data_IF_442407900312
#
_entry.id   IF_442407900312
#
_cell.length_a   1.000
_cell.length_b   1.000
_cell.length_c   1.000
_cell.angle_alpha   90.00
_cell.angle_beta   90.00
_cell.angle_gamma   90.00
#
_symmetry.space_group_name_H-M   'P 1'
#
loop_
_entity.id
_entity.type
_entity.pdbx_description
1 polymer ?
#
# COMPACT_ATOMS: atom_id res chain seq x y z
N UNK A 1 -3.77 -9.07 0.69
CA UNK A 1 -2.71 -9.90 0.26
C UNK A 1 -2.35 -10.50 1.14
N UNK A 2 -3.18 -11.42 2.05
CA UNK A 2 -2.43 -12.50 3.11
C UNK A 2 -1.44 -11.96 3.82
N UNK A 3 -0.77 -13.21 4.32
CA UNK A 3 0.75 -12.29 5.15
C UNK A 3 1.71 -12.01 3.88
N UNK A 4 2.61 -10.94 4.41
CA UNK A 4 3.90 -10.45 4.21
C UNK A 4 4.87 -11.64 3.60
N UNK A 5 5.47 -12.01 2.30
CA UNK A 5 6.19 -12.49 2.49
C UNK A 5 7.43 -11.67 2.51
N UNK A 6 8.43 -12.40 3.39
CA UNK A 6 9.88 -11.47 3.74
C UNK A 6 10.91 -13.04 4.10
N UNK A 7 12.03 -12.39 3.09
CA UNK A 7 13.67 -12.92 3.40
C UNK A 7 13.57 -13.23 4.93
N UNK A 8 14.64 -14.08 5.08
CA UNK A 8 15.61 -14.06 6.84
C UNK A 8 16.35 -12.90 6.34
N UNK A 9 16.18 -11.75 7.80
CA UNK A 9 16.81 -10.44 8.01
C UNK A 9 16.40 -9.37 6.87
N UNK A 10 14.75 -10.09 6.22
CA UNK A 10 14.09 -9.05 5.27
C UNK A 10 13.35 -8.02 6.73
N UNK A 11 12.46 -7.00 5.64
CA UNK A 11 11.69 -5.98 6.34
C UNK A 11 10.17 -7.00 7.58
N UNK A 12 10.16 -7.75 6.62
CA UNK A 12 8.62 -8.54 7.19
C UNK A 12 9.43 -9.63 8.54
N UNK A 13 10.83 -9.69 8.30
CA UNK A 13 11.41 -10.07 9.39
C UNK A 13 11.85 -9.78 11.07
N UNK A 14 10.56 -9.74 11.56
CA UNK A 14 10.40 -9.18 13.01
C UNK A 14 10.95 -9.35 14.32
N UNK A 15 11.91 -10.22 14.01
CA UNK A 15 12.28 -11.17 15.10
C UNK A 15 13.81 -10.43 15.85
N UNK A 16 13.68 -10.30 16.85
CA UNK A 16 14.69 -9.91 18.14
C UNK A 16 15.97 -10.48 17.62
N UNK A 17 17.11 -9.95 17.59
CA UNK A 17 18.43 -10.59 17.57
C UNK A 17 18.41 -11.80 18.41
N UNK A 18 18.05 -11.63 19.40
CA UNK A 18 18.27 -12.90 20.36
C UNK A 18 16.98 -14.44 19.54
N UNK A 19 16.41 -13.96 18.82
CA UNK A 19 15.53 -14.93 18.39
C UNK A 19 16.01 -16.20 17.21
N UNK A 20 16.14 -17.10 17.79
CA UNK A 20 16.66 -18.07 16.25
C UNK A 20 15.47 -18.07 15.21
N UNK A 21 16.47 -18.81 14.27
CA UNK A 21 16.00 -18.53 12.86
C UNK A 21 14.80 -20.80 13.06
N UNK A 22 14.20 -20.98 11.77
CA UNK A 22 14.00 -21.98 11.58
C UNK A 22 14.79 -23.19 11.55
N UNK A 23 15.33 -23.67 12.50
CA UNK A 23 16.75 -24.67 12.59
C UNK A 23 15.89 -26.08 12.24
N UNK A 24 15.41 -25.99 11.20
CA UNK A 24 14.82 -27.99 11.04
C UNK A 24 14.73 -28.15 12.11
N UNK A 25 13.88 -28.50 12.65
CA UNK A 25 13.93 -29.35 14.28
C UNK A 25 12.23 -29.15 14.43
N UNK A 26 11.72 -28.74 13.76
CA UNK A 26 10.60 -28.65 13.97
C UNK A 26 9.95 -27.86 14.81
N UNK A 27 11.17 -26.62 15.31
CA UNK A 27 10.47 -25.55 15.88
C UNK A 27 9.33 -24.47 16.07
N UNK A 28 8.96 -24.01 16.83
CA UNK A 28 8.32 -23.07 16.91
C UNK A 28 8.93 -22.23 16.27
N UNK A 29 7.39 -21.09 14.84
CA UNK A 29 7.11 -20.57 14.56
C UNK A 29 7.58 -19.64 15.01
N UNK A 30 8.52 -18.27 13.76
CA UNK A 30 7.95 -16.74 14.70
C UNK A 30 7.04 -16.42 14.99
N UNK A 31 6.58 -15.84 15.99
CA UNK A 31 5.17 -15.13 16.72
C UNK A 31 4.60 -14.01 15.27
N UNK A 32 5.54 -13.77 14.44
CA UNK A 32 4.96 -12.85 13.48
C UNK A 32 4.25 -13.64 12.35
N UNK A 33 4.79 -14.72 12.41
CA UNK A 33 4.33 -16.14 11.97
C UNK A 33 3.22 -16.45 12.07
N UNK A 34 2.84 -16.88 14.32
CA UNK A 34 2.00 -17.29 14.16
C UNK A 34 0.79 -16.79 14.03
N UNK A 35 1.21 -15.35 14.21
CA UNK A 35 0.16 -14.31 14.00
C UNK A 35 -0.47 -14.72 12.60
N UNK A 36 -0.24 -15.02 11.43
CA UNK A 36 -0.21 -14.93 10.07
C UNK A 36 0.13 -13.56 9.03
N UNK A 37 0.86 -12.45 10.22
CA UNK A 37 1.76 -11.23 9.57
C UNK A 37 2.49 -11.28 8.42
N UNK A 38 3.39 -12.29 9.27
CA UNK A 38 4.53 -12.63 7.75
C UNK A 38 4.54 -14.17 7.72
N UNK A 39 5.42 -14.14 6.63
CA UNK A 39 6.15 -15.84 5.71
C UNK A 39 7.86 -15.41 5.86
N UNK A 40 8.41 -15.99 6.69
CA UNK A 40 10.01 -15.50 6.37
C UNK A 40 10.32 -16.89 5.76
N UNK A 41 11.00 -16.41 4.33
CA UNK A 41 11.23 -17.83 3.84
C UNK A 41 12.46 -16.96 2.96
N UNK A 42 12.84 -18.33 2.49
CA UNK A 42 14.39 -18.01 1.71
C UNK A 42 14.20 -19.28 0.52
N UNK A 43 14.61 -18.92 -0.81
CA UNK A 43 14.58 -19.52 -1.82
C UNK A 43 13.27 -20.07 -2.78
N UNK A 44 13.53 -20.00 -4.13
CA UNK A 44 12.43 -20.09 -5.15
C UNK A 44 11.17 -20.97 -4.40
N UNK A 45 11.59 -22.25 -4.16
CA UNK A 45 10.83 -23.13 -4.46
C UNK A 45 10.20 -22.88 -2.54
N UNK A 46 10.52 -22.04 -1.76
CA UNK A 46 9.76 -21.67 -0.45
C UNK A 46 8.73 -20.80 -0.58
N UNK A 47 9.65 -19.62 -1.26
CA UNK A 47 8.48 -18.23 -2.02
C UNK A 47 7.43 -18.84 -2.87
N UNK A 48 7.60 -20.09 -3.30
CA UNK A 48 6.66 -20.15 -4.32
C UNK A 48 5.51 -21.18 -3.52
N UNK A 49 6.00 -21.71 -2.90
CA UNK A 49 4.76 -22.62 -1.50
C UNK A 49 4.15 -21.37 -0.35
N UNK A 50 4.66 -20.09 -0.07
CA UNK A 50 4.14 -19.04 0.43
C UNK A 50 3.51 -18.82 -0.27
N UNK A 51 3.57 -18.29 -1.47
CA UNK A 51 2.54 -17.51 -2.31
C UNK A 51 1.48 -18.33 -2.55
N UNK A 52 1.32 -19.52 -2.57
CA UNK A 52 0.59 -20.19 -3.14
C UNK A 52 -0.54 -20.54 -2.32
N UNK A 53 0.24 -20.49 -0.28
CA UNK A 53 -0.78 -20.82 0.78
C UNK A 53 -1.27 -19.29 0.98
N UNK A 54 -0.90 -17.96 0.49
CA UNK A 54 -1.78 -16.80 0.68
C UNK A 54 -2.92 -17.02 -0.35
N UNK A 55 -2.60 -17.13 -1.74
CA UNK A 55 -3.76 -17.64 -2.60
C UNK A 55 -4.70 -18.74 -1.81
N UNK A 56 -4.35 -19.71 -1.48
CA UNK A 56 -5.51 -21.00 -0.72
C UNK A 56 -6.25 -20.71 -0.05
N UNK A 57 -5.60 -19.08 0.75
CA UNK A 57 -6.30 -18.41 1.90
C UNK A 57 -7.27 -17.20 1.48
N UNK A 58 -7.01 -17.04 0.04
CA UNK A 58 -8.05 -16.17 -0.31
C UNK A 58 -7.61 -14.68 -0.55
N UNK A 59 -5.87 -14.68 -0.60
CA UNK A 59 -5.59 -13.56 -0.93
C UNK A 59 -6.11 -13.48 -2.18
N UNK A 60 -5.96 -11.76 -2.91
CA UNK A 60 -6.53 -10.99 -4.58
C UNK A 60 -5.31 -10.55 -4.50
N UNK A 61 -3.84 -10.51 -3.93
CA UNK A 61 -2.48 -10.34 -4.50
C UNK A 61 -2.05 -10.44 -3.65
N UNK A 62 -0.34 -10.87 -4.03
CA UNK A 62 1.02 -11.21 -3.02
C UNK A 62 1.37 -9.74 -2.85
N UNK A 63 1.74 -9.77 -1.83
CA UNK A 63 2.98 -8.88 -1.49
C UNK A 63 4.47 -9.40 -0.86
N UNK A 64 5.28 -8.76 -1.51
CA UNK A 64 6.52 -8.98 -0.83
C UNK A 64 7.28 -8.10 -0.41
N UNK A 65 8.42 -8.28 0.49
CA UNK A 65 9.28 -7.08 0.83
C UNK A 65 10.56 -7.48 0.41
N UNK A 66 10.95 -6.16 -0.53
CA UNK A 66 12.29 -6.63 -1.41
C UNK A 66 13.18 -5.43 -1.01
N UNK A 67 12.77 -4.76 -0.39
CA UNK A 67 14.11 -3.96 0.55
C UNK A 67 13.64 -3.61 1.76
N UNK A 68 15.11 -2.96 2.72
CA UNK A 68 14.57 -2.60 3.65
C UNK A 68 13.46 -1.40 4.21
N UNK A 69 13.23 -1.45 5.48
CA UNK A 69 11.80 -0.35 5.64
C UNK A 69 12.35 0.41 7.31
N UNK A 70 11.68 1.55 7.66
CA UNK A 70 11.95 2.11 8.63
C UNK A 70 11.31 1.57 10.06
N UNK A 71 9.99 0.92 9.91
CA UNK A 71 9.49 0.12 10.83
C UNK A 71 10.47 -0.76 11.90
N UNK A 72 11.36 -1.89 10.97
CA UNK A 72 12.03 -2.75 11.17
C UNK A 72 13.72 -2.55 11.92
N UNK A 73 14.25 -3.31 12.48
CA UNK A 73 15.23 -2.77 13.39
C UNK A 73 16.47 -3.05 12.52
N UNK A 74 16.39 -4.10 11.90
CA UNK A 74 18.02 -4.54 11.24
C UNK A 74 17.99 -4.89 10.14
N UNK A 75 16.90 -4.22 8.85
CA UNK A 75 17.07 -4.18 7.41
C UNK A 75 17.13 -2.97 7.27
N UNK A 76 18.83 -2.14 6.86
CA UNK A 76 18.89 -0.98 6.83
C UNK A 76 18.59 -0.70 5.09
N UNK A 77 18.31 0.67 4.97
CA UNK A 77 17.18 1.30 3.71
C UNK A 77 17.44 0.97 2.53
N UNK A 78 19.09 1.04 2.25
CA UNK A 78 19.73 0.91 0.57
C UNK A 78 19.86 -1.25 0.46
N UNK A 79 19.44 -2.08 1.47
CA UNK A 79 19.41 -3.26 1.28
C UNK A 79 18.23 -3.62 0.08
N UNK A 80 19.07 -4.76 -0.72
CA UNK A 80 17.58 -5.25 -1.73
C UNK A 80 17.44 -6.78 -1.37
N UNK A 81 16.60 -7.43 -1.20
CA UNK A 81 15.86 -8.26 -0.44
C UNK A 81 15.42 -9.25 -1.51
N UNK A 82 15.14 -10.49 -1.22
CA UNK A 82 15.08 -11.63 -2.42
C UNK A 82 16.10 -11.07 -4.22
N UNK A 83 16.21 -12.50 -4.21
CA UNK A 83 16.88 -12.89 -5.90
C UNK A 83 16.11 -12.37 -6.40
N UNK A 84 16.28 -12.05 -7.67
CA UNK A 84 15.43 -12.28 -8.77
C UNK A 84 14.75 -13.56 -9.23
N UNK A 85 15.60 -14.13 -9.23
CA UNK A 85 14.55 -15.47 -8.74
C UNK A 85 13.63 -15.77 -8.13
N UNK A 86 13.62 -15.43 -6.63
CA UNK A 86 12.78 -15.74 -5.73
C UNK A 86 11.83 -14.94 -6.33
N UNK A 87 11.63 -13.25 -6.29
CA UNK A 87 10.44 -12.41 -6.69
C UNK A 87 10.03 -13.26 -8.09
N UNK A 88 10.45 -13.85 -9.13
CA UNK A 88 9.63 -14.47 -10.62
C UNK A 88 9.54 -15.53 -9.79
N UNK A 89 9.66 -16.38 -8.71
CA UNK A 89 8.67 -17.62 -8.20
C UNK A 89 7.26 -17.26 -7.88
N UNK A 90 7.55 -16.02 -7.33
CA UNK A 90 5.92 -15.39 -6.67
C UNK A 90 5.42 -14.62 -7.52
N UNK A 91 5.60 -14.38 -8.62
CA UNK A 91 5.55 -13.52 -9.75
C UNK A 91 4.39 -14.50 -10.70
N UNK A 92 5.19 -16.01 -10.73
CA UNK A 92 4.35 -16.90 -11.93
C UNK A 92 3.90 -17.68 -10.73
N UNK A 93 3.80 -17.73 -9.84
CA UNK A 93 1.96 -18.45 -9.05
C UNK A 93 1.27 -17.46 -9.27
N UNK A 94 1.62 -15.94 -8.55
CA UNK A 94 0.16 -15.32 -8.97
C UNK A 94 -0.43 -15.05 -10.35
N UNK A 95 0.75 -14.95 -11.34
CA UNK A 95 0.50 -15.04 -12.38
C UNK A 95 -0.64 -16.31 -12.91
N UNK A 96 -0.13 -17.28 -12.41
CA UNK A 96 -1.25 -18.82 -12.55
C UNK A 96 -2.63 -18.48 -12.09
N UNK A 97 -2.77 -17.83 -10.89
CA UNK A 97 -4.01 -17.45 -10.44
C UNK A 97 -4.55 -16.45 -10.72
N UNK A 98 -4.24 -15.56 -11.97
CA UNK A 98 -4.66 -14.73 -12.77
C UNK A 98 -5.16 -13.68 -11.55
N UNK A 99 -3.65 -13.28 -11.06
CA UNK A 99 -3.03 -12.06 -9.85
C UNK A 99 -1.76 -11.28 -10.24
N UNK A 100 -1.37 -10.90 -9.36
CA UNK A 100 -0.28 -9.87 -9.39
C UNK A 100 0.38 -10.09 -8.15
N UNK A 101 2.13 -9.50 -8.42
CA UNK A 101 2.83 -9.17 -7.12
C UNK A 101 2.79 -7.85 -7.02
N UNK A 102 2.94 -6.99 -5.38
CA UNK A 102 3.21 -5.83 -5.42
C UNK A 102 4.50 -5.86 -4.12
N UNK A 103 5.21 -5.04 -4.04
CA UNK A 103 6.39 -5.44 -3.25
C UNK A 103 6.73 -3.84 -2.62
N UNK A 104 6.81 -3.73 -1.37
CA UNK A 104 7.43 -3.22 -0.13
C UNK A 104 9.30 -3.03 -0.91
N UNK A 105 9.71 -1.43 -1.31
CA UNK A 105 11.18 -1.59 -1.10
C UNK A 105 10.84 0.02 -1.49
N UNK A 106 12.12 0.72 -1.38
CA UNK A 106 12.18 2.41 -1.14
C UNK A 106 13.55 2.98 -2.08
N UNK A 107 14.38 1.58 -1.97
CA UNK A 107 15.78 2.28 -3.32
C UNK A 107 15.73 1.20 -5.03
N UNK A 108 16.04 2.82 -5.59
CA UNK A 108 16.19 1.92 -6.94
C UNK A 108 16.69 0.77 -7.11
N UNK A 109 17.81 0.31 -6.85
CA UNK A 109 18.27 -1.20 -7.16
C UNK A 109 17.29 -2.00 -6.88
N UNK A 110 16.58 -2.61 -5.83
CA UNK A 110 15.21 -3.08 -5.88
C UNK A 110 14.00 -3.11 -6.55
N UNK A 111 13.17 -1.27 -6.50
CA UNK A 111 12.87 -1.41 -7.31
C UNK A 111 13.38 -1.84 -9.00
N UNK A 112 14.28 -1.71 -9.60
CA UNK A 112 14.37 -2.00 -11.13
C UNK A 112 14.75 -3.34 -10.82
N UNK A 113 15.18 -4.46 -9.78
CA UNK A 113 15.13 -5.76 -9.63
C UNK A 113 13.68 -6.44 -9.68
N UNK A 114 12.83 -5.78 -8.95
CA UNK A 114 11.35 -6.04 -8.96
C UNK A 114 10.63 -5.69 -10.32
N UNK A 115 10.71 -5.26 -10.68
CA UNK A 115 10.26 -4.76 -12.12
C UNK A 115 10.95 -5.72 -13.09
N UNK A 116 11.84 -5.80 -13.34
CA UNK A 116 12.60 -6.77 -14.07
C UNK A 116 12.10 -8.64 -13.80
N UNK A 117 11.65 -8.78 -12.42
CA UNK A 117 11.00 -10.23 -12.14
C UNK A 117 9.45 -10.18 -12.47
N UNK A 118 8.84 -9.21 -13.34
CA UNK A 118 7.63 -9.05 -13.59
C UNK A 118 6.82 -8.19 -12.31
N UNK A 119 7.02 -7.81 -11.28
CA UNK A 119 6.67 -6.98 -10.44
C UNK A 119 5.17 -5.66 -10.85
N UNK A 120 4.11 -6.02 -10.43
CA UNK A 120 2.97 -5.22 -11.21
C UNK A 120 2.78 -3.51 -10.17
N UNK A 121 3.48 -3.82 -9.19
CA UNK A 121 2.81 -2.35 -7.88
C UNK A 121 3.73 -2.56 -7.16
N UNK A 122 4.82 -1.57 -7.29
CA UNK A 122 6.03 -0.83 -5.82
C UNK A 122 5.01 0.18 -5.35
N UNK A 123 5.50 -0.65 -3.58
CA UNK A 123 4.84 0.20 -2.83
C UNK A 123 5.86 0.75 -1.70
N UNK A 124 5.49 2.27 -1.61
CA UNK A 124 6.49 3.43 -1.22
C UNK A 124 7.34 4.03 -2.26
N UNK A 125 8.87 3.54 -2.44
CA UNK A 125 9.37 3.64 -3.93
C UNK A 125 10.27 5.42 -3.71
N UNK A 126 9.84 6.09 -2.25
CA UNK A 126 10.50 7.46 -2.13
C UNK A 126 11.78 7.82 -2.41
N UNK A 127 12.98 6.86 -2.34
CA UNK A 127 14.19 6.82 -2.44
C UNK A 127 14.24 6.68 -4.00
N UNK A 128 13.48 6.39 -4.66
CA UNK A 128 13.88 6.50 -6.28
C UNK A 128 14.86 7.33 -6.93
N UNK A 129 15.15 6.83 -8.31
CA UNK A 129 16.28 7.95 -8.61
C UNK A 129 15.37 8.22 -10.12
N UNK A 130 15.76 8.85 -10.96
CA UNK A 130 15.58 9.52 -12.57
C UNK A 130 15.42 8.31 -12.89
N UNK A 131 16.48 7.51 -13.53
CA UNK A 131 16.66 6.19 -14.35
C UNK A 131 15.69 5.29 -14.09
N UNK A 132 15.67 4.98 -12.58
CA UNK A 132 14.77 3.73 -12.17
C UNK A 132 12.99 4.53 -12.37
N UNK A 133 12.79 5.13 -12.34
CA UNK A 133 11.44 6.18 -12.41
C UNK A 133 10.96 5.75 -13.73
N UNK A 134 12.10 5.98 -14.78
CA UNK A 134 11.94 6.17 -15.97
C UNK A 134 11.45 4.77 -16.55
N UNK A 135 12.10 3.33 -15.81
CA UNK A 135 11.98 2.00 -16.06
C UNK A 135 10.36 1.81 -15.69
N UNK A 136 10.27 2.00 -14.27
CA UNK A 136 8.96 2.03 -13.92
C UNK A 136 7.80 2.75 -14.84
N UNK A 137 7.90 3.66 -15.73
CA UNK A 137 7.35 4.17 -16.29
C UNK A 137 7.26 3.37 -17.51
N UNK A 138 8.14 2.84 -17.82
CA UNK A 138 8.23 2.31 -19.37
C UNK A 138 8.05 0.86 -19.22
N UNK A 139 7.81 -0.25 -18.10
CA UNK A 139 7.12 -0.87 -17.56
C UNK A 139 5.86 -0.68 -17.28
N UNK A 140 4.93 -0.02 -17.88
CA UNK A 140 3.72 0.36 -17.28
C UNK A 140 3.37 -0.53 -15.62
N UNK A 141 4.28 -0.17 -14.68
CA UNK A 141 3.90 -0.78 -13.68
C UNK A 141 3.27 0.52 -12.76
N UNK A 142 2.50 0.54 -11.05
CA UNK A 142 1.85 1.00 -10.62
C UNK A 142 3.24 1.71 -9.51
N UNK A 143 2.88 2.66 -9.07
CA UNK A 143 3.80 3.57 -7.77
C UNK A 143 2.46 3.89 -6.94
N UNK A 144 2.20 3.19 -5.89
CA UNK A 144 1.67 3.28 -4.75
C UNK A 144 2.44 4.12 -3.70
N UNK A 145 2.08 5.47 -3.52
CA UNK A 145 3.24 5.87 -2.62
C UNK A 145 2.43 6.55 -1.11
N UNK A 146 2.41 7.14 -0.09
CA UNK A 146 2.04 7.56 0.78
C UNK A 146 2.80 9.01 0.75
N UNK A 147 2.23 10.17 1.13
CA UNK A 147 2.49 11.79 1.26
C UNK A 147 3.18 11.83 2.79
N UNK A 148 4.27 11.04 3.05
CA UNK A 148 4.72 11.21 4.28
C UNK A 148 5.69 12.59 4.60
N UNK A 149 5.49 13.04 5.81
CA UNK A 149 6.08 14.22 6.41
C UNK A 149 6.71 13.97 7.81
N UNK A 150 8.15 14.37 8.30
CA UNK A 150 8.23 13.95 9.28
C UNK A 150 7.62 13.89 10.75
N UNK A 151 6.46 14.76 10.67
CA UNK A 151 5.56 14.74 12.06
C UNK A 151 4.48 13.30 11.81
N UNK A 152 4.36 12.18 10.89
CA UNK A 152 3.66 11.50 10.33
C UNK A 152 3.86 10.13 11.50
N UNK A 153 5.10 10.14 12.00
CA UNK A 153 5.62 8.90 12.89
C UNK A 153 6.53 9.45 13.79
N UNK A 154 6.74 8.99 15.03
CA UNK A 154 7.75 9.06 15.86
C UNK A 154 8.54 7.35 15.92
N UNK A 155 9.46 7.21 15.79
CA UNK A 155 9.98 5.97 16.65
C UNK A 155 10.83 6.16 17.70
N UNK A 156 11.05 4.92 18.22
CA UNK A 156 11.67 5.30 19.79
C UNK A 156 12.56 4.72 19.63
N UNK A 157 13.67 4.10 18.47
CA UNK A 157 14.90 3.96 17.88
C UNK A 157 15.41 4.70 17.07
N UNK A 158 16.43 5.35 17.23
CA UNK A 158 17.62 6.38 16.76
C UNK A 158 17.11 6.36 15.26
N UNK A 159 17.64 4.73 15.03
CA UNK A 159 17.61 4.25 13.82
C UNK A 159 16.54 4.29 12.90
N UNK A 160 15.48 3.89 13.75
CA UNK A 160 14.55 4.22 12.98
C UNK A 160 13.70 5.33 12.37
N UNK A 161 13.89 6.44 12.84
CA UNK A 161 14.09 7.51 13.52
C UNK A 161 14.54 8.25 12.18
N UNK A 162 16.04 7.65 11.84
CA UNK A 162 16.67 8.22 10.91
C UNK A 162 16.42 7.68 9.03
N UNK A 163 16.01 6.47 9.39
CA UNK A 163 15.47 5.85 7.74
C UNK A 163 13.80 6.30 7.75
N UNK A 164 12.75 7.07 8.64
CA UNK A 164 12.00 7.76 8.17
C UNK A 164 11.71 9.06 7.65
N UNK A 165 13.30 9.86 8.34
CA UNK A 165 13.90 11.01 7.66
C UNK A 165 14.50 10.91 6.44
N UNK A 166 14.58 9.82 6.36
CA UNK A 166 15.30 9.62 5.28
C UNK A 166 14.04 9.37 3.77
N UNK A 167 13.37 8.78 4.15
CA UNK A 167 12.01 8.59 3.14
C UNK A 167 11.25 9.67 2.95
N UNK A 168 11.07 10.78 4.29
CA UNK A 168 10.37 11.60 4.07
C UNK A 168 10.80 12.62 2.92
N UNK A 169 12.26 12.57 3.37
CA UNK A 169 13.45 13.47 2.39
C UNK A 169 13.16 13.39 0.38
N UNK A 170 12.37 12.19 0.66
CA UNK A 170 12.97 11.60 -0.67
C UNK A 170 11.15 12.05 -1.39
N UNK A 171 10.40 11.93 -0.55
CA UNK A 171 8.97 11.98 -0.99
C UNK A 171 8.42 13.14 -2.31
N UNK A 172 9.31 14.21 -2.09
CA UNK A 172 8.76 15.20 -3.16
C UNK A 172 9.65 14.89 -4.53
N UNK A 173 10.81 14.17 -4.39
CA UNK A 173 11.62 14.04 -5.81
C UNK A 173 10.87 13.12 -6.41
N UNK A 174 10.25 11.75 -5.77
CA UNK A 174 9.69 10.89 -6.10
C UNK A 174 8.44 11.36 -6.61
N UNK A 175 7.53 12.06 -6.35
CA UNK A 175 5.85 12.89 -7.07
C UNK A 175 6.87 13.12 -8.11
N UNK A 176 7.50 14.45 -7.91
CA UNK A 176 7.79 14.78 -9.31
C UNK A 176 8.63 14.48 -10.26
N UNK A 177 9.01 13.41 -10.09
CA UNK A 177 9.85 12.13 -11.07
C UNK A 177 8.72 11.21 -11.88
N UNK A 178 7.39 11.33 -10.74
CA UNK A 178 6.15 10.40 -11.06
C UNK A 178 5.36 10.97 -12.03
N UNK A 179 5.63 12.21 -11.64
CA UNK A 179 4.86 13.63 -12.72
C UNK A 179 5.29 13.78 -14.00
N UNK A 180 6.75 13.54 -14.00
CA UNK A 180 7.36 14.14 -15.28
C UNK A 180 7.13 12.73 -15.94
N UNK A 181 7.70 11.50 -15.62
CA UNK A 181 7.65 10.12 -16.55
C UNK A 181 6.19 9.91 -16.35
N UNK A 182 4.65 10.65 -16.02
CA UNK A 182 3.07 9.95 -16.51
C UNK A 182 3.40 8.64 -15.63
N UNK A 183 4.17 8.55 -14.49
CA UNK A 183 4.00 7.00 -14.09
C UNK A 183 2.74 7.05 -13.40
N UNK A 184 1.68 5.64 -13.31
CA UNK A 184 0.30 5.13 -12.81
C UNK A 184 0.36 5.40 -11.74
N UNK A 185 -0.11 6.22 -10.73
CA UNK A 185 -0.04 6.46 -9.14
C UNK A 185 -0.78 6.10 -8.48
N UNK A 186 -1.39 5.40 -7.46
CA UNK A 186 -1.97 5.09 -6.92
C UNK A 186 -1.43 5.45 -5.10
N UNK A 187 -2.62 5.43 -4.11
CA UNK A 187 -2.33 5.97 -2.71
C UNK A 187 -3.07 5.13 -1.78
N UNK A 188 -2.34 5.27 -0.72
CA UNK A 188 -2.72 4.47 0.22
C UNK A 188 -1.93 5.06 1.58
N UNK A 189 -2.71 4.44 2.75
CA UNK A 189 -2.46 4.96 4.12
C UNK A 189 -0.81 4.52 4.88
N UNK A 190 -0.73 3.48 5.03
CA UNK A 190 0.44 2.72 5.60
C UNK A 190 0.21 2.75 6.78
N UNK A 191 -0.82 2.46 7.45
CA UNK A 191 -0.87 2.68 9.03
C UNK A 191 -1.05 1.65 10.05
N UNK A 192 -0.35 0.44 8.83
CA UNK A 192 0.12 -1.10 9.99
C UNK A 192 -0.09 -1.02 11.44
N UNK A 193 0.55 0.35 11.86
CA UNK A 193 2.03 0.11 13.38
C UNK A 193 1.08 1.43 14.31
N UNK A 194 0.64 2.58 13.72
CA UNK A 194 -0.07 3.25 14.02
C UNK A 194 -1.73 2.96 14.35
N UNK A 195 -2.01 2.73 15.14
CA UNK A 195 -3.77 2.29 15.42
C UNK A 195 -4.30 3.50 15.69
N UNK A 196 -3.51 4.41 16.36
CA UNK A 196 -4.34 5.64 17.15
C UNK A 196 -4.17 6.64 15.81
N UNK A 197 -4.17 6.61 14.76
CA UNK A 197 -3.93 7.66 13.32
C UNK A 197 -4.82 7.14 12.45
N UNK A 198 -5.67 6.11 12.86
CA UNK A 198 -6.75 5.73 12.19
C UNK A 198 -7.55 7.06 11.56
N UNK A 199 -8.05 7.09 12.61
CA UNK A 199 -8.83 8.21 12.62
C UNK A 199 -8.75 9.62 11.78
N UNK A 200 -7.26 9.78 11.73
CA UNK A 200 -6.60 10.78 11.12
C UNK A 200 -6.28 10.38 9.76
N UNK A 201 -6.90 9.07 8.90
CA UNK A 201 -6.07 8.73 8.09
C UNK A 201 -6.36 9.57 6.89
N UNK A 202 -7.48 10.40 6.62
CA UNK A 202 -7.72 11.15 5.89
C UNK A 202 -6.84 12.22 5.10
N UNK A 203 -6.08 12.72 6.20
CA UNK A 203 -5.12 13.90 5.89
C UNK A 203 -4.03 13.41 5.31
N UNK A 204 -3.52 12.48 5.07
CA UNK A 204 -2.61 11.93 4.22
C UNK A 204 -3.33 12.32 2.73
N UNK A 205 -4.34 12.28 2.53
CA UNK A 205 -4.96 12.67 1.28
C UNK A 205 -5.00 14.00 0.89
N UNK A 206 -5.25 15.25 2.13
CA UNK A 206 -4.74 16.34 1.47
C UNK A 206 -3.24 16.86 2.10
N UNK A 207 -2.61 16.15 2.34
CA UNK A 207 -1.41 16.65 1.81
C UNK A 207 -1.24 16.52 0.29
N UNK A 208 -1.57 15.50 0.02
CA UNK A 208 -1.16 15.50 -1.97
C UNK A 208 -1.37 17.02 -2.61
N UNK A 209 -2.16 17.69 -1.96
CA UNK A 209 -2.17 19.07 -2.45
C UNK A 209 -0.81 19.49 -3.04
N UNK A 210 0.09 19.21 -2.15
CA UNK A 210 1.54 19.56 -2.40
C UNK A 210 1.73 19.77 -3.62
N UNK A 211 1.62 18.23 -4.13
CA UNK A 211 2.08 17.83 -5.67
C UNK A 211 1.03 17.86 -6.65
N UNK A 212 -0.39 18.22 -5.95
CA UNK A 212 -1.39 17.20 -7.24
C UNK A 212 -2.44 18.44 -6.89
N UNK A 213 -3.23 18.74 -8.17
CA UNK A 213 -4.20 19.13 -8.46
C UNK A 213 -5.73 18.34 -7.24
N UNK A 214 -6.30 19.23 -6.77
CA UNK A 214 -7.74 18.29 -6.23
C UNK A 214 -8.55 17.37 -7.12
N UNK A 215 -8.50 17.73 -8.77
CA UNK A 215 -8.65 16.45 -9.77
C UNK A 215 -8.00 15.56 -9.73
N UNK A 216 -6.83 15.46 -9.72
CA UNK A 216 -5.83 14.06 -9.53
C UNK A 216 -6.17 13.60 -8.67
N UNK A 217 -6.08 14.16 -7.23
CA UNK A 217 -6.04 13.58 -5.58
C UNK A 217 -8.00 12.77 -5.76
N UNK A 218 -8.62 13.21 -6.10
CA UNK A 218 -9.83 12.78 -5.67
C UNK A 218 -9.70 11.45 -7.57
N UNK A 219 -9.30 11.32 -8.36
CA UNK A 219 -8.84 10.36 -8.96
C UNK A 219 -8.47 9.46 -9.18
N UNK A 220 -6.68 9.74 -8.16
CA UNK A 220 -5.93 8.83 -7.72
C UNK A 220 -6.40 7.71 -6.76
N UNK A 221 -7.05 8.57 -5.55
CA UNK A 221 -7.84 7.85 -4.40
C UNK A 221 -9.24 7.20 -4.41
N UNK A 222 -9.42 7.34 -5.60
CA UNK A 222 -10.89 6.67 -6.42
C UNK A 222 -10.58 5.57 -7.21
N UNK A 223 -10.74 6.16 -8.70
CA UNK A 223 -10.90 5.57 -10.05
C UNK A 223 -9.22 4.85 -10.32
N UNK A 224 -8.16 5.42 -9.94
CA UNK A 224 -6.95 5.10 -10.16
C UNK A 224 -6.75 3.94 -9.52
N UNK A 225 -6.74 4.30 -8.03
CA UNK A 225 -6.84 2.99 -6.74
C UNK A 225 -7.63 1.43 -7.04
N UNK A 226 -8.79 2.00 -7.70
CA UNK A 226 -9.99 1.24 -7.74
C UNK A 226 -8.71 0.02 -9.19
N UNK A 227 -8.40 0.96 -10.65
CA UNK A 227 -7.60 0.13 -11.62
C UNK A 227 -7.07 -0.17 -10.73
N UNK A 228 -5.84 -0.12 -10.17
CA UNK A 228 -4.77 -1.14 -9.32
C UNK A 228 -5.81 -2.04 -8.82
N UNK A 229 -6.52 -1.71 -7.58
CA UNK A 229 -7.08 -3.84 -7.39
C UNK A 229 -7.40 -3.94 -8.28
N UNK A 230 -8.43 -3.80 -9.85
CA UNK A 230 -9.11 -4.66 -10.50
C UNK A 230 -8.21 -5.31 -11.63
N UNK A 231 -6.31 -5.06 -11.25
CA UNK A 231 -5.65 -6.47 -11.53
C UNK A 231 -5.68 -7.96 -11.17
N UNK A 232 -5.92 -7.68 -9.90
CA UNK A 232 -6.94 -8.84 -9.40
C UNK A 232 -7.51 -10.14 -9.82
N UNK A 233 -7.97 -9.74 -11.14
CA UNK A 233 -8.89 -10.29 -12.23
C UNK A 233 -10.13 -11.03 -11.93
N UNK A 234 -9.59 -12.06 -11.41
CA UNK A 234 -10.81 -12.95 -10.93
C UNK A 234 -10.68 -13.36 -9.77
N UNK A 235 -9.63 -12.37 -8.94
CA UNK A 235 -9.46 -12.55 -7.10
C UNK A 235 -9.96 -11.16 -6.87
N UNK A 236 -10.12 -10.48 -7.72
CA UNK A 236 -10.76 -9.30 -7.02
C UNK A 236 -12.00 -9.40 -6.06
N UNK A 237 -11.96 -9.26 -4.59
CA UNK A 237 -13.25 -9.33 -3.53
C UNK A 237 -14.34 -8.64 -4.18
N UNK A 238 -14.19 -7.84 -4.81
CA UNK A 238 -15.30 -6.77 -5.09
C UNK A 238 -16.36 -6.86 -6.58
N UNK A 239 -17.56 -7.43 -7.22
CA UNK A 239 -18.09 -8.25 -7.68
C UNK A 239 -18.58 -7.22 -8.73
N UNK A 240 -17.95 -5.97 -8.34
CA UNK A 240 -18.29 -4.55 -9.86
C UNK A 240 -17.73 -3.93 -9.66
N UNK A 241 -17.61 -2.51 -10.77
CA UNK A 241 -16.41 -1.42 -10.88
C UNK A 241 -16.60 -0.61 -9.25
N UNK A 242 -15.31 -0.47 -9.31
CA UNK A 242 -15.19 0.26 -8.12
C UNK A 242 -14.23 2.06 -8.58
N UNK A 243 -14.44 2.92 -7.80
CA UNK A 243 -14.02 4.24 -7.65
C UNK A 243 -14.69 5.10 -8.93
N UNK A 244 -16.31 4.86 -9.62
CA UNK A 244 -16.73 5.71 -10.18
C UNK A 244 -18.14 5.71 -9.83
N UNK A 245 -18.98 7.06 -10.20
CA UNK A 245 -20.65 6.74 -10.26
C UNK A 245 -20.96 6.67 -11.39
N UNK A 246 -21.44 5.55 -11.96
CA UNK A 246 -22.12 4.91 -12.93
C UNK A 246 -23.13 4.22 -12.42
N UNK A 247 -24.10 3.90 -13.44
CA UNK A 247 -25.00 2.41 -13.38
C UNK A 247 -24.07 1.04 -13.55
N UNK A 248 -24.73 0.25 -12.48
CA UNK A 248 -23.83 -1.01 -12.48
C UNK A 248 -22.86 -1.13 -11.82
N UNK A 249 -21.98 0.05 -11.19
CA UNK A 249 -21.26 0.20 -9.99
C UNK A 249 -20.97 -0.18 -9.01
N UNK A 250 -20.28 -0.38 -7.67
CA UNK A 250 -20.82 -0.18 -6.47
C UNK A 250 -21.26 0.56 -6.14
N UNK A 251 -22.17 1.03 -5.03
CA UNK A 251 -22.54 1.86 -4.73
C UNK A 251 -21.97 2.53 -3.36
N UNK A 252 -20.76 3.03 -3.67
CA UNK A 252 -19.76 3.44 -2.62
C UNK A 252 -19.45 4.73 -2.97
N UNK A 253 -20.34 5.19 -2.14
CA UNK A 253 -20.45 6.21 -2.12
C UNK A 253 -20.46 7.70 -0.89
N UNK A 254 -19.56 8.80 -1.10
CA UNK A 254 -19.46 9.60 -0.21
C UNK A 254 -20.20 10.50 -0.60
N UNK A 255 -21.53 11.57 0.16
CA UNK A 255 -21.67 13.35 0.00
C UNK A 255 -21.34 13.66 1.15
N UNK A 256 -20.34 14.82 0.22
CA UNK A 256 -19.56 15.94 0.82
C UNK A 256 -20.29 17.09 0.90
N UNK A 257 -20.16 17.88 1.96
CA UNK A 257 -20.69 19.05 2.27
C UNK A 257 -19.67 19.82 1.52
N UNK A 258 -19.84 20.62 0.21
CA UNK A 258 -19.27 21.97 -0.67
C UNK A 258 -18.71 20.75 -1.75
N UNK A 259 -17.45 21.65 -2.48
CA UNK A 259 -17.36 21.01 -3.54
C UNK A 259 -15.53 20.22 -3.44
N UNK A 260 -15.50 19.38 -3.08
CA UNK A 260 -13.43 18.39 -3.11
C UNK A 260 -12.75 19.15 -4.52
N UNK A 261 -13.25 19.42 -5.28
CA UNK A 261 -12.78 19.86 -6.47
C UNK A 261 -12.57 20.75 -6.31
N UNK A 262 -13.23 22.18 -5.79
CA UNK A 262 -12.51 23.34 -5.35
C UNK A 262 -11.47 23.19 -3.89
N UNK A 263 -12.12 22.39 -3.26
CA UNK A 263 -11.34 21.81 -2.09
C UNK A 263 -11.50 20.71 -1.16
N UNK A 264 -10.21 20.31 -1.67
CA UNK A 264 -10.03 18.74 -1.22
C UNK A 264 -9.71 18.90 0.88
N UNK A 265 -9.30 19.65 1.18
CA UNK A 265 -9.31 20.05 2.40
C UNK A 265 -10.53 19.49 3.37
N UNK A 266 -11.88 19.34 3.01
CA UNK A 266 -13.27 18.88 2.98
C UNK A 266 -13.27 17.06 2.88
N UNK A 267 -11.50 16.86 2.78
CA UNK A 267 -11.82 15.13 3.38
C UNK A 267 -11.19 14.75 4.12
N UNK A 268 -10.66 15.70 4.76
CA UNK A 268 -9.74 15.79 5.93
C UNK A 268 -10.53 15.76 7.35
N UNK A 269 -11.73 16.01 7.23
CA UNK A 269 -12.63 16.04 8.35
C UNK A 269 -14.02 15.56 7.74
N UNK A 270 -14.12 13.92 7.77
CA UNK A 270 -15.09 13.15 7.14
C UNK A 270 -16.25 13.16 8.53
N UNK A 271 -15.96 13.27 10.24
CA UNK A 271 -16.78 14.00 10.85
C UNK A 271 -17.86 14.90 10.68
N UNK A 272 -16.72 15.48 10.08
CA UNK A 272 -18.23 17.36 10.12
C UNK A 272 -18.26 17.16 8.45
N UNK A 273 -17.71 16.77 7.64
CA UNK A 273 -18.07 17.30 6.21
C UNK A 273 -18.67 16.07 5.50
N UNK A 274 -18.52 14.65 5.83
CA UNK A 274 -19.24 13.75 5.07
C UNK A 274 -20.95 13.52 5.81
N UNK A 275 -21.96 13.88 4.74
CA UNK A 275 -23.22 14.07 5.12
C UNK A 275 -23.70 13.01 4.88
N UNK A 276 -23.12 11.53 4.42
CA UNK A 276 -23.80 10.63 3.94
C UNK A 276 -22.20 9.93 3.22
N UNK A 277 -22.74 8.58 4.37
CA UNK A 277 -21.42 7.44 3.85
C UNK A 277 -22.51 6.01 3.13
N UNK A 278 -22.20 5.34 2.30
CA UNK A 278 -22.45 4.61 1.68
C UNK A 278 -21.50 3.24 1.16
N UNK A 279 -21.44 2.11 1.43
CA UNK A 279 -20.41 1.31 1.29
C UNK A 279 -21.41 0.03 0.83
N UNK A 280 -21.21 -0.41 -0.50
CA UNK A 280 -21.70 -1.46 -1.12
C UNK A 280 -23.49 -1.54 -0.93
N UNK A 281 -23.99 -0.33 -0.97
CA UNK A 281 -25.03 0.33 -1.35
C UNK A 281 -25.96 0.41 0.20
N UNK A 282 -24.77 0.04 1.16
CA UNK A 282 -25.57 0.07 2.63
C UNK A 282 -24.90 1.26 2.72
N UNK A 283 -26.32 2.15 4.02
CA UNK A 283 -25.81 3.50 4.45
C UNK A 283 -25.24 3.61 6.12
N UNK A 284 -23.90 3.73 5.91
CA UNK A 284 -22.96 3.56 7.56
C UNK A 284 -23.38 4.98 7.67
N UNK A 285 -23.80 6.31 7.15
CA UNK A 285 -23.83 7.46 8.13
C UNK A 285 -24.70 8.36 7.35
N UNK A 286 -25.46 8.84 8.01
CA UNK A 286 -26.76 9.90 7.36
C UNK A 286 -26.77 11.09 7.95
N UNK A 287 -26.50 12.19 8.04
CA UNK A 287 -26.74 13.12 8.97
C UNK A 287 -27.99 13.98 7.97
N UNK A 288 -28.36 13.65 7.21
CA UNK A 288 -29.63 14.45 6.54
C UNK A 288 -31.21 13.90 7.25
N UNK A 289 -31.45 12.80 7.52
CA UNK A 289 -32.35 12.61 8.47
C UNK A 289 -32.23 13.16 10.02
N UNK A 290 -31.16 13.41 10.56
CA UNK A 290 -31.00 14.45 11.83
C UNK A 290 -31.48 15.90 11.78
N UNK A 291 -32.48 16.35 10.46
CA UNK A 291 -33.05 17.64 10.20
C UNK A 291 -34.07 18.09 11.15
N UNK A 292 -34.18 19.43 11.93
CA UNK A 292 -34.78 19.97 12.88
C UNK A 292 -36.09 19.44 12.88
N UNK A 293 -36.29 18.68 13.73
CA UNK A 293 -37.55 17.98 13.99
C UNK A 293 -38.86 19.21 13.46
N UNK A 294 -39.22 18.66 12.27
CA UNK A 294 -40.47 20.04 11.60
C UNK A 294 -41.40 19.96 12.86
N UNK A 295 -41.15 20.92 13.75
CA UNK A 295 -42.07 21.49 14.73
C UNK A 295 -43.48 21.38 14.03
N UNK A 296 -44.24 20.75 15.19
CA UNK A 296 -45.64 20.68 14.96
C UNK A 296 -46.06 22.28 14.67
N UNK A 297 -47.01 22.33 14.24
CA UNK A 297 -47.88 23.60 14.16
C UNK A 297 -49.00 22.55 13.66
#
# INVERSE_FOLDING_TARGET
SGAMISQTSGHGDFRMIYEHGHTGCGCEMAHVEEIGASRIVDGPDAVTAATRENLRQGASQIKLMTGGGAASLYDPLDVTEFFEEEIRAAVRAAEDWGTYVMVHVYNPRGIARAIKAGVRSIEHGHLIDEPTMKLLADSGAWLSMQAFTVEDNTYPSPVQQAKHLQICNGTDRAYELAKKYNVKLAWGTDLLFNPAHTKNQNHGIVKLQKWFSNFEILKMVTSDNARLLAMSGARNPYPGKLGVVEEGALADLLLVEGNPLQNVDLLGDPGNNFSVIIKNGVVYKNKLQDGPASGNR
#
